data_IF_998975399803
#
_entry.id   IF_998975399803
#
_cell.length_a   1.000
_cell.length_b   1.000
_cell.length_c   1.000
_cell.angle_alpha   90.00
_cell.angle_beta   90.00
_cell.angle_gamma   90.00
#
_symmetry.space_group_name_H-M   'P 1'
#
loop_
_entity.id
_entity.type
_entity.pdbx_description
1 polymer ?
#
# COMPACT_ATOMS: atom_id res chain seq x y z
N UNK A 1 27.80 54.65 60.17
CA UNK A 1 26.85 54.27 59.53
C UNK A 1 27.46 53.90 58.37
N UNK A 2 27.48 52.31 57.71
CA UNK A 2 28.26 51.96 56.39
C UNK A 2 26.95 50.56 56.33
N UNK A 3 26.14 51.08 55.80
CA UNK A 3 25.03 49.66 55.46
C UNK A 3 25.82 49.14 54.12
N UNK A 4 26.36 48.14 54.64
CA UNK A 4 26.87 46.70 53.38
C UNK A 4 25.38 46.24 52.86
N UNK A 5 25.28 46.90 51.55
CA UNK A 5 23.98 45.86 50.53
C UNK A 5 24.75 44.00 50.01
N UNK A 6 23.35 43.29 50.81
CA UNK A 6 24.08 41.93 50.48
C UNK A 6 23.22 41.72 49.21
N UNK A 7 23.45 41.81 48.06
CA UNK A 7 23.18 41.53 46.83
C UNK A 7 23.76 41.01 45.62
N UNK A 8 24.75 40.13 46.04
CA UNK A 8 26.00 39.36 45.30
C UNK A 8 26.22 38.15 45.16
N UNK A 9 25.38 37.46 46.48
CA UNK A 9 25.54 36.25 46.74
C UNK A 9 24.29 35.01 46.94
N UNK A 10 23.40 35.44 45.96
CA UNK A 10 21.91 34.84 45.66
C UNK A 10 22.13 34.03 44.83
N UNK A 11 23.07 34.37 43.15
CA UNK A 11 22.93 34.04 41.96
C UNK A 11 24.00 33.18 41.83
N UNK A 12 25.30 33.25 42.65
CA UNK A 12 26.26 31.81 42.11
C UNK A 12 26.18 30.52 42.92
N UNK A 13 25.04 30.38 44.43
CA UNK A 13 24.69 29.37 44.94
C UNK A 13 23.47 28.51 43.82
N UNK A 14 22.52 29.00 43.04
CA UNK A 14 21.47 28.21 41.96
C UNK A 14 22.53 27.33 41.39
N UNK A 15 23.79 27.99 40.36
CA UNK A 15 23.83 27.06 39.59
C UNK A 15 24.99 26.07 40.12
N UNK A 16 25.49 25.47 41.47
CA UNK A 16 26.24 24.37 41.61
C UNK A 16 25.18 23.33 42.53
N UNK A 17 23.98 23.89 42.63
CA UNK A 17 22.97 22.41 43.25
C UNK A 17 22.03 21.34 41.97
N UNK A 18 23.11 22.10 40.74
CA UNK A 18 22.22 20.99 39.98
C UNK A 18 23.26 19.95 39.27
N UNK A 19 24.75 19.75 39.98
CA UNK A 19 25.64 18.67 39.74
C UNK A 19 25.08 17.60 40.51
N UNK A 20 24.68 17.69 41.60
CA UNK A 20 24.81 16.17 42.42
C UNK A 20 23.03 16.32 43.38
N UNK A 21 22.22 15.82 42.35
CA UNK A 21 20.82 14.95 42.48
C UNK A 21 21.31 13.72 42.94
N UNK A 22 21.82 13.23 43.85
CA UNK A 22 21.79 11.76 44.38
C UNK A 22 20.31 11.35 44.19
N UNK A 23 20.32 10.43 42.87
CA UNK A 23 18.96 10.03 42.69
C UNK A 23 19.06 8.68 44.03
N UNK A 24 18.20 9.40 44.97
CA UNK A 24 17.91 8.29 45.79
C UNK A 24 16.42 7.72 45.56
N UNK A 25 16.45 6.90 44.70
CA UNK A 25 15.44 5.60 44.65
C UNK A 25 16.02 4.88 45.58
N UNK A 26 14.45 4.24 46.45
CA UNK A 26 14.22 3.50 47.01
C UNK A 26 15.03 1.92 46.19
N UNK A 27 15.49 1.10 46.14
CA UNK A 27 16.53 -0.10 45.03
C UNK A 27 15.61 -0.58 44.07
N UNK A 28 14.34 -0.45 43.99
CA UNK A 28 13.34 -1.25 43.09
C UNK A 28 12.54 0.07 42.48
N UNK A 29 11.94 1.10 42.55
CA UNK A 29 10.97 2.05 42.20
C UNK A 29 11.42 2.17 41.00
N UNK A 30 10.77 2.92 39.60
CA UNK A 30 10.76 3.43 38.59
C UNK A 30 11.25 5.05 38.60
N UNK A 31 12.19 5.56 38.44
CA UNK A 31 12.38 6.78 37.77
C UNK A 31 11.58 7.63 36.48
N UNK A 32 10.16 7.44 36.91
CA UNK A 32 9.37 8.19 36.14
C UNK A 32 9.15 9.90 35.70
N UNK A 33 10.55 10.60 36.53
CA UNK A 33 10.41 12.13 35.86
C UNK A 33 11.88 11.89 34.79
N UNK A 34 11.44 13.00 34.01
CA UNK A 34 12.47 13.03 33.15
C UNK A 34 14.16 13.46 33.52
N UNK A 35 14.96 12.41 33.51
CA UNK A 35 16.33 12.67 33.91
C UNK A 35 16.80 13.65 32.55
N UNK A 36 17.37 14.56 32.57
CA UNK A 36 18.63 15.07 31.65
C UNK A 36 19.83 14.72 32.05
N UNK A 37 20.81 14.19 31.16
CA UNK A 37 21.97 14.18 31.04
C UNK A 37 22.96 14.98 30.08
N UNK A 38 23.93 15.89 30.72
CA UNK A 38 24.52 16.47 29.85
C UNK A 38 26.19 15.71 29.21
N UNK A 39 26.13 14.80 28.45
CA UNK A 39 27.60 15.10 27.71
C UNK A 39 28.42 15.34 27.61
N UNK A 40 29.11 15.99 28.36
CA UNK A 40 31.00 16.57 28.02
C UNK A 40 31.91 16.10 27.02
N UNK A 41 31.79 15.09 26.50
CA UNK A 41 32.31 13.55 25.77
C UNK A 41 31.41 12.83 25.57
N UNK A 42 31.48 12.46 24.00
CA UNK A 42 30.85 10.82 23.53
C UNK A 42 31.38 9.69 24.16
N UNK A 43 30.37 9.12 24.13
CA UNK A 43 30.87 7.85 24.90
C UNK A 43 30.71 7.55 26.66
N UNK A 44 30.29 8.56 27.00
CA UNK A 44 30.40 8.53 28.66
C UNK A 44 28.95 8.42 29.32
N UNK A 45 27.92 8.59 28.75
CA UNK A 45 26.52 8.30 28.99
C UNK A 45 26.84 7.16 29.92
N UNK A 46 27.31 5.63 29.79
CA UNK A 46 26.96 4.24 30.89
C UNK A 46 28.27 5.28 32.16
N UNK A 47 29.04 6.11 32.61
CA UNK A 47 29.81 6.11 33.42
C UNK A 47 28.56 7.44 34.00
N UNK A 48 27.39 8.17 33.51
CA UNK A 48 26.77 9.07 34.31
C UNK A 48 26.11 8.95 34.63
N UNK A 49 25.46 7.59 33.93
CA UNK A 49 24.50 6.84 34.76
C UNK A 49 24.19 5.61 35.37
N UNK A 50 25.47 4.93 35.25
CA UNK A 50 25.73 3.82 36.11
C UNK A 50 24.54 2.21 35.83
N UNK A 51 25.06 0.97 35.93
CA UNK A 51 24.27 -0.29 35.61
C UNK A 51 23.43 -0.29 36.37
N UNK A 52 23.12 -0.05 37.36
CA UNK A 52 22.15 0.14 38.36
C UNK A 52 21.10 0.82 38.37
N UNK A 53 21.24 1.86 37.81
CA UNK A 53 19.98 2.49 37.41
C UNK A 53 19.65 3.06 35.72
N UNK A 54 20.15 2.40 34.95
CA UNK A 54 19.77 2.18 33.51
C UNK A 54 18.17 1.93 33.15
N UNK A 55 18.10 0.14 34.27
CA UNK A 55 16.88 -0.08 34.04
C UNK A 55 15.83 0.94 34.34
N UNK A 56 15.77 0.84 35.39
CA UNK A 56 14.75 1.97 36.41
C UNK A 56 14.27 3.39 35.39
N UNK A 57 15.12 3.77 34.68
CA UNK A 57 14.97 5.67 33.97
C UNK A 57 13.80 5.01 32.96
N UNK A 58 12.64 5.76 32.87
CA UNK A 58 11.89 5.48 31.54
C UNK A 58 11.69 7.12 30.79
N UNK A 59 12.19 7.89 31.81
CA UNK A 59 12.06 8.99 30.36
C UNK A 59 13.65 9.95 30.59
N UNK A 60 14.26 10.08 29.33
CA UNK A 60 16.02 10.71 29.40
C UNK A 60 15.62 11.66 28.06
N UNK A 61 16.31 12.58 28.87
CA UNK A 61 17.10 14.02 28.08
C UNK A 61 18.25 13.91 27.46
N UNK A 62 19.41 13.57 26.37
CA UNK A 62 20.43 13.38 26.62
C UNK A 62 20.77 15.13 25.32
N UNK A 63 21.43 15.63 25.92
CA UNK A 63 22.74 16.75 25.72
C UNK A 63 23.91 16.61 25.21
N UNK A 64 24.55 17.28 24.43
CA UNK A 64 26.27 17.11 23.65
C UNK A 64 25.98 15.97 23.02
N UNK A 65 27.11 15.43 22.68
CA UNK A 65 27.63 14.49 21.47
C UNK A 65 27.61 12.96 21.85
N UNK A 66 26.88 11.69 21.14
CA UNK A 66 26.80 10.81 21.90
C UNK A 66 27.27 9.96 20.38
N UNK A 67 27.79 8.84 20.89
CA UNK A 67 28.31 7.53 19.46
C UNK A 67 27.87 6.47 19.92
N UNK A 68 28.69 5.03 18.89
CA UNK A 68 28.03 4.02 19.37
C UNK A 68 28.13 3.60 20.55
N UNK A 69 29.09 3.72 22.05
CA UNK A 69 29.02 3.29 22.86
C UNK A 69 27.58 3.98 23.69
N UNK A 70 27.43 5.23 23.51
CA UNK A 70 25.93 5.87 24.21
C UNK A 70 25.05 4.95 23.85
N UNK A 71 25.30 4.79 22.25
CA UNK A 71 24.07 4.49 22.05
C UNK A 71 23.89 2.81 21.89
N UNK A 72 24.47 2.02 22.19
CA UNK A 72 24.70 0.45 22.88
C UNK A 72 23.63 0.62 24.53
N UNK A 73 23.86 1.49 25.10
CA UNK A 73 23.61 1.66 26.43
C UNK A 73 22.13 2.33 26.19
N UNK A 74 21.60 3.56 25.39
CA UNK A 74 20.08 3.48 25.35
C UNK A 74 19.10 2.33 24.56
N UNK A 75 19.84 1.72 23.54
CA UNK A 75 19.34 0.52 23.28
C UNK A 75 19.18 -0.50 24.62
N UNK A 76 19.97 -0.59 25.18
CA UNK A 76 19.69 -1.38 26.40
C UNK A 76 18.84 -1.13 27.35
N UNK A 77 18.50 0.54 27.30
CA UNK A 77 17.50 0.58 28.16
C UNK A 77 16.29 0.67 28.01
N UNK A 78 15.99 0.81 25.79
CA UNK A 78 15.15 0.76 25.60
C UNK A 78 14.59 -0.55 25.43
N UNK A 79 14.79 -1.59 26.52
CA UNK A 79 14.88 -2.99 26.09
C UNK A 79 15.21 -4.08 25.15
N UNK A 80 16.44 -3.66 24.08
CA UNK A 80 17.21 -4.18 23.14
C UNK A 80 18.86 -4.02 23.28
N UNK A 81 19.42 -5.73 23.35
CA UNK A 81 20.48 -5.22 23.42
C UNK A 81 21.28 -5.49 21.94
N UNK A 82 22.22 -5.16 22.14
CA UNK A 82 23.15 -5.00 20.54
C UNK A 82 23.28 -6.61 19.77
N UNK A 83 22.85 -7.65 20.94
CA UNK A 83 22.98 -8.85 19.74
C UNK A 83 21.66 -8.93 19.36
N UNK A 84 20.40 -8.18 19.83
CA UNK A 84 18.91 -8.03 19.29
C UNK A 84 18.28 -8.73 20.53
N UNK A 85 18.79 -9.18 21.54
CA UNK A 85 17.84 -9.85 22.58
C UNK A 85 17.58 -8.92 23.73
N UNK A 86 16.31 -9.56 24.11
CA UNK A 86 15.65 -8.62 25.31
C UNK A 86 16.42 -8.07 26.22
N UNK A 87 15.81 -6.77 26.80
CA UNK A 87 17.04 -6.60 28.12
C UNK A 87 15.46 -5.91 29.10
N UNK A 88 16.26 -5.82 30.19
CA UNK A 88 15.19 -5.21 31.99
C UNK A 88 14.93 -4.12 31.34
N UNK A 89 15.18 -3.07 30.30
CA UNK A 89 15.40 -1.71 29.78
C UNK A 89 13.71 -1.17 30.36
N UNK A 90 13.52 0.06 30.78
CA UNK A 90 12.38 0.56 30.82
C UNK A 90 11.99 2.17 30.13
N UNK A 91 13.11 2.43 29.56
CA UNK A 91 13.34 4.12 28.93
C UNK A 91 12.14 3.79 27.73
N UNK A 92 10.76 4.86 27.56
CA UNK A 92 9.49 4.81 26.90
C UNK A 92 9.83 6.23 26.38
N UNK A 93 10.01 7.30 27.19
CA UNK A 93 10.61 8.43 26.13
C UNK A 93 12.08 8.94 26.22
N UNK A 94 12.35 8.52 24.95
CA UNK A 94 13.86 9.54 24.81
C UNK A 94 13.61 10.74 23.92
N UNK A 95 14.71 12.04 24.35
CA UNK A 95 14.60 13.40 23.97
C UNK A 95 16.01 13.62 23.44
N UNK A 96 16.28 13.23 21.77
CA UNK A 96 17.76 13.82 21.76
C UNK A 96 18.05 15.01 20.51
N UNK A 97 16.36 15.78 20.94
CA UNK A 97 16.28 17.38 20.28
C UNK A 97 18.02 18.36 20.98
N UNK A 98 18.64 17.84 21.58
CA UNK A 98 20.15 19.05 22.34
C UNK A 98 20.88 17.74 21.73
N UNK A 99 21.22 17.01 21.40
CA UNK A 99 22.03 15.75 21.29
C UNK A 99 22.83 15.79 19.66
N UNK A 100 23.64 15.50 19.60
CA UNK A 100 24.52 14.91 17.80
C UNK A 100 25.71 14.32 17.95
N UNK A 101 25.08 13.37 16.84
CA UNK A 101 25.25 12.11 16.75
C UNK A 101 26.60 12.42 15.71
N UNK A 102 27.50 11.59 16.57
CA UNK A 102 28.99 11.74 16.50
C UNK A 102 29.54 10.46 15.69
N UNK A 103 30.20 9.67 14.89
CA UNK A 103 30.96 8.60 14.50
C UNK A 103 32.14 8.41 15.70
N UNK A 104 32.15 6.87 15.90
CA UNK A 104 32.86 6.53 16.87
C UNK A 104 32.12 5.61 17.77
N UNK A 105 33.09 5.01 19.36
CA UNK A 105 32.76 4.33 19.95
C UNK A 105 32.07 2.68 19.87
N UNK A 106 32.08 1.75 20.05
CA UNK A 106 31.51 0.79 19.83
C UNK A 106 30.35 0.39 18.97
N UNK A 107 30.08 -0.86 18.76
CA UNK A 107 29.68 -0.89 17.66
C UNK A 107 28.07 -1.03 18.95
N UNK A 108 27.07 -0.45 18.20
CA UNK A 108 25.38 -0.50 19.00
C UNK A 108 24.83 -1.65 18.33
N UNK A 109 24.75 -2.28 17.46
CA UNK A 109 23.91 -3.53 17.03
C UNK A 109 24.98 -4.50 15.98
N UNK A 110 24.37 -6.19 16.13
CA UNK A 110 25.07 -6.59 15.02
C UNK A 110 23.64 -7.15 13.42
N UNK A 111 23.65 -6.84 12.20
CA UNK A 111 22.96 -7.43 11.89
C UNK A 111 23.42 -8.99 11.26
N UNK A 112 22.77 -9.53 10.90
CA UNK A 112 23.07 -11.09 10.24
C UNK A 112 22.42 -10.64 8.43
N UNK A 113 23.58 -10.93 7.67
CA UNK A 113 23.46 -11.47 6.06
C UNK A 113 23.53 -12.85 5.82
N UNK A 114 23.18 -13.23 4.48
CA UNK A 114 23.13 -14.67 4.01
C UNK A 114 24.02 -14.26 2.58
N UNK A 115 24.67 -15.39 2.35
CA UNK A 115 25.48 -14.97 1.06
C UNK A 115 26.11 -16.12 0.99
N UNK A 116 26.33 -16.59 -0.19
CA UNK A 116 26.83 -18.04 -0.47
C UNK A 116 26.61 -19.39 -0.09
N UNK A 117 25.60 -19.58 0.44
CA UNK A 117 25.23 -20.49 1.65
C UNK A 117 25.58 -20.43 2.72
N UNK A 118 26.37 -19.68 3.63
CA UNK A 118 27.27 -18.95 4.19
C UNK A 118 26.11 -17.58 5.45
N UNK A 119 25.84 -17.80 6.61
CA UNK A 119 25.55 -16.61 7.55
C UNK A 119 26.94 -15.86 8.02
N UNK A 120 26.51 -14.19 7.58
CA UNK A 120 27.65 -13.90 7.91
C UNK A 120 26.93 -12.50 9.22
N UNK A 121 27.83 -11.86 9.99
CA UNK A 121 27.04 -10.63 10.40
C UNK A 121 27.97 -9.40 10.20
N UNK A 122 27.40 -7.89 10.26
CA UNK A 122 28.44 -6.93 10.62
C UNK A 122 28.12 -6.03 11.45
N UNK A 123 28.89 -5.42 12.14
CA UNK A 123 28.59 -4.60 13.34
C UNK A 123 27.95 -3.08 12.93
N UNK A 124 27.17 -2.45 13.47
CA UNK A 124 26.75 -1.28 13.30
C UNK A 124 27.33 -0.12 14.28
N UNK A 125 27.85 0.62 13.38
CA UNK A 125 28.20 1.58 14.32
C UNK A 125 27.56 3.48 13.67
N UNK A 126 27.82 3.86 14.78
CA UNK A 126 27.08 5.37 14.82
C UNK A 126 28.09 6.43 13.36
N UNK A 127 27.39 7.34 12.39
CA UNK A 127 28.26 8.19 11.55
C UNK A 127 26.95 9.61 11.94
N UNK A 128 27.96 10.69 11.43
CA UNK A 128 27.82 12.01 12.06
C UNK A 128 26.00 11.99 11.14
N UNK A 129 25.36 12.87 12.08
CA UNK A 129 23.85 13.31 11.54
C UNK A 129 23.11 11.94 11.04
N UNK A 130 23.35 10.84 11.16
CA UNK A 130 22.81 10.01 10.77
C UNK A 130 22.25 8.87 12.24
N UNK A 131 20.56 8.58 11.70
CA UNK A 131 20.10 7.03 12.65
C UNK A 131 20.97 5.72 11.56
N UNK A 132 21.41 5.43 12.23
CA UNK A 132 22.31 4.06 11.15
C UNK A 132 21.78 2.91 11.23
N UNK A 133 21.73 2.41 10.29
CA UNK A 133 21.46 0.94 10.46
C UNK A 133 20.77 0.22 11.63
N UNK A 134 19.75 -0.41 11.44
CA UNK A 134 19.89 -1.06 12.56
C UNK A 134 19.69 -0.25 13.84
N UNK A 135 19.42 0.88 14.05
CA UNK A 135 19.42 2.11 15.75
C UNK A 135 19.22 1.88 16.33
N UNK A 136 17.47 1.44 16.14
CA UNK A 136 16.90 1.46 17.44
C UNK A 136 15.41 0.15 17.20
N UNK A 137 16.67 -0.36 16.28
CA UNK A 137 16.07 -2.31 16.22
C UNK A 137 15.40 -3.06 17.28
N UNK A 138 14.23 -3.48 17.54
CA UNK A 138 13.95 -4.17 18.72
C UNK A 138 13.31 -3.53 20.35
N UNK A 139 13.72 -1.93 19.94
CA UNK A 139 13.77 -0.91 20.89
C UNK A 139 11.85 -0.67 21.34
N UNK A 140 11.03 -1.75 21.58
CA UNK A 140 9.93 -2.08 21.59
C UNK A 140 9.21 -1.33 22.87
N UNK A 141 9.87 -0.86 24.01
CA UNK A 141 9.88 -0.47 24.95
C UNK A 141 9.61 1.30 24.49
N UNK A 142 10.21 1.75 23.86
CA UNK A 142 9.94 3.41 23.02
C UNK A 142 8.43 3.41 22.75
N UNK A 143 7.96 4.60 23.65
CA UNK A 143 6.39 4.99 23.51
C UNK A 143 6.50 6.59 22.78
N UNK A 144 7.85 7.32 23.02
CA UNK A 144 8.18 9.05 22.10
C UNK A 144 9.31 8.85 22.14
N UNK A 145 10.12 9.21 21.18
CA UNK A 145 11.28 9.62 20.52
C UNK A 145 11.49 11.05 19.97
N UNK A 146 12.36 12.11 19.85
CA UNK A 146 12.59 13.29 19.46
C UNK A 146 14.33 13.44 19.16
N UNK A 147 14.25 13.31 17.73
CA UNK A 147 15.39 13.22 17.08
C UNK A 147 16.20 14.54 17.01
N UNK A 148 17.37 14.17 16.86
CA UNK A 148 17.93 15.72 16.49
C UNK A 148 17.93 16.76 15.33
N UNK A 149 17.87 17.81 15.49
CA UNK A 149 17.25 18.59 14.05
C UNK A 149 18.19 18.42 12.78
N UNK A 150 19.32 18.37 12.96
CA UNK A 150 20.37 17.92 12.41
C UNK A 150 20.47 16.90 11.43
N UNK A 151 19.66 15.66 12.01
CA UNK A 151 19.59 13.91 10.85
C UNK A 151 19.02 14.39 9.90
N UNK A 152 19.72 13.75 8.61
CA UNK A 152 19.73 13.78 7.15
C UNK A 152 19.02 12.28 6.48
N UNK A 153 19.61 10.90 7.38
CA UNK A 153 18.67 9.61 7.00
C UNK A 153 18.14 9.15 8.47
N UNK A 154 17.54 8.20 7.74
CA UNK A 154 17.29 6.89 8.41
C UNK A 154 17.40 5.93 8.00
N UNK A 155 18.87 5.26 8.34
CA UNK A 155 18.81 4.09 7.77
C UNK A 155 18.25 2.67 7.88
N UNK A 156 19.11 1.51 7.09
CA UNK A 156 17.81 0.21 6.56
C UNK A 156 17.37 -0.19 8.59
N UNK A 157 16.26 -0.39 8.52
CA UNK A 157 15.70 -1.57 9.90
C UNK A 157 15.83 -0.32 11.08
N UNK A 158 16.34 1.07 10.80
CA UNK A 158 16.41 1.62 11.73
C UNK A 158 15.54 1.76 12.81
N UNK A 159 14.47 1.55 13.17
CA UNK A 159 12.98 1.39 13.67
C UNK A 159 12.22 0.33 13.68
N UNK A 160 13.66 -0.91 13.05
CA UNK A 160 12.62 -2.26 13.01
C UNK A 160 11.99 -2.97 14.15
N UNK A 161 10.84 -3.69 14.18
CA UNK A 161 9.90 -3.69 15.36
C UNK A 161 9.85 -2.75 16.86
N UNK A 162 9.95 -1.52 16.50
CA UNK A 162 9.41 -0.87 17.64
C UNK A 162 8.27 -0.68 17.96
N UNK A 163 7.86 -1.62 18.06
CA UNK A 163 5.70 -1.87 18.24
C UNK A 163 5.65 -0.82 19.39
N UNK A 164 6.08 -0.23 20.53
CA UNK A 164 5.80 0.71 21.28
C UNK A 164 5.37 2.30 21.10
N UNK A 165 6.48 2.45 19.83
CA UNK A 165 6.54 3.94 19.18
C UNK A 165 5.23 3.92 18.57
N UNK A 166 4.56 5.03 19.17
CA UNK A 166 2.74 5.68 18.89
C UNK A 166 3.45 7.13 18.07
N UNK A 167 4.47 7.59 18.35
CA UNK A 167 4.86 9.05 17.94
C UNK A 167 6.00 8.99 17.49
N UNK A 168 6.40 9.41 16.77
CA UNK A 168 7.78 10.41 15.80
C UNK A 168 7.52 11.44 15.04
N UNK A 169 8.77 12.40 15.24
CA UNK A 169 8.40 13.84 14.58
C UNK A 169 9.97 13.58 13.66
N UNK A 170 9.80 13.25 12.20
CA UNK A 170 11.39 13.15 11.64
C UNK A 170 11.62 14.68 11.43
N UNK A 171 12.92 15.11 11.54
CA UNK A 171 13.57 16.40 10.80
C UNK A 171 13.39 17.10 9.38
N UNK A 172 13.06 18.15 9.07
CA UNK A 172 12.71 17.98 7.55
C UNK A 172 13.58 18.21 6.76
N UNK A 173 15.60 18.09 7.33
CA UNK A 173 16.44 17.42 6.57
C UNK A 173 17.08 16.23 6.06
N UNK A 174 15.61 14.87 6.50
CA UNK A 174 16.05 13.88 6.07
C UNK A 174 15.53 13.83 4.65
N UNK A 175 16.48 13.23 4.02
CA UNK A 175 16.39 13.04 2.25
C UNK A 175 15.94 11.59 1.88
N UNK A 176 16.36 10.74 3.21
CA UNK A 176 16.68 9.13 2.70
C UNK A 176 15.43 8.58 4.04
N UNK A 177 14.97 7.58 3.80
CA UNK A 177 14.70 6.17 4.60
C UNK A 177 14.42 5.12 3.90
N UNK A 178 15.19 4.06 4.87
CA UNK A 178 15.86 3.13 4.65
C UNK A 178 14.81 1.82 4.11
N UNK A 179 15.70 0.77 3.58
CA UNK A 179 14.94 -0.79 3.86
C UNK A 179 14.35 -0.89 4.87
N UNK A 180 13.78 -1.46 5.07
CA UNK A 180 12.27 -1.82 6.47
C UNK A 180 12.50 -0.96 7.81
N UNK A 181 13.01 0.24 7.47
CA UNK A 181 13.14 1.42 8.44
C UNK A 181 12.37 1.24 9.53
N UNK A 182 11.06 1.26 9.64
CA UNK A 182 9.34 1.02 10.45
C UNK A 182 9.52 -0.38 10.28
N UNK A 183 9.67 -1.13 9.94
CA UNK A 183 8.97 -2.59 9.71
C UNK A 183 8.65 -2.56 11.37
N UNK A 184 7.47 -3.57 11.41
CA UNK A 184 6.64 -3.83 12.38
C UNK A 184 6.16 -2.76 13.64
N UNK A 185 6.45 -1.53 13.18
CA UNK A 185 6.10 -0.49 14.11
C UNK A 185 4.73 -0.30 14.46
N UNK A 186 3.94 -1.10 14.94
CA UNK A 186 2.49 -1.59 14.54
C UNK A 186 1.70 -0.57 15.90
N UNK A 187 2.54 0.12 16.92
CA UNK A 187 2.42 1.12 17.12
C UNK A 187 1.89 2.48 16.47
N UNK A 188 2.71 2.49 15.73
CA UNK A 188 2.87 4.29 14.99
C UNK A 188 1.09 4.13 14.18
N UNK A 189 0.81 5.41 14.46
CA UNK A 189 -0.91 5.90 14.21
C UNK A 189 -0.54 6.52 12.54
N UNK A 190 0.09 7.74 12.80
CA UNK A 190 0.93 8.24 11.97
C UNK A 190 1.93 8.67 12.09
N UNK A 191 2.83 8.81 10.82
CA UNK A 191 4.24 9.62 10.66
C UNK A 191 4.79 10.61 9.26
N UNK A 192 3.83 12.03 9.58
CA UNK A 192 4.51 13.21 8.56
C UNK A 192 5.95 12.70 7.89
N UNK A 193 5.86 12.14 6.86
CA UNK A 193 7.10 12.70 5.94
C UNK A 193 8.29 13.79 5.52
N UNK A 194 9.38 13.93 5.80
CA UNK A 194 10.10 15.31 5.24
C UNK A 194 9.74 15.36 3.66
N UNK A 195 9.57 16.73 3.38
CA UNK A 195 9.35 17.57 1.88
C UNK A 195 10.54 16.08 0.72
N UNK A 196 11.64 16.32 1.16
CA UNK A 196 13.00 15.81 0.78
C UNK A 196 13.13 13.99 0.48
N UNK A 197 11.97 13.39 1.18
CA UNK A 197 12.04 12.04 0.93
C UNK A 197 11.56 11.94 -1.23
N UNK A 198 11.94 11.00 -1.88
CA UNK A 198 11.31 10.78 -3.14
C UNK A 198 11.11 9.59 -3.75
N UNK A 199 11.03 8.21 -2.51
CA UNK A 199 10.64 7.04 -2.65
C UNK A 199 10.93 7.04 -1.28
N UNK A 200 9.60 5.84 -1.55
CA UNK A 200 9.55 4.99 -0.08
C UNK A 200 10.07 3.26 -0.50
N UNK A 201 11.02 2.99 0.27
CA UNK A 201 11.86 2.32 0.39
C UNK A 201 11.03 1.03 0.26
N UNK A 202 11.77 -0.27 0.10
CA UNK A 202 11.01 -1.82 0.46
C UNK A 202 10.71 -2.18 1.87
N UNK A 203 9.92 -2.80 2.16
CA UNK A 203 9.38 -3.11 3.21
C UNK A 203 9.06 -1.82 4.27
N UNK A 204 9.94 -0.79 4.21
CA UNK A 204 9.99 0.74 5.28
C UNK A 204 8.71 0.65 6.30
N UNK A 205 7.58 0.30 5.90
CA UNK A 205 6.54 0.48 6.81
C UNK A 205 5.58 -0.83 6.84
N UNK A 206 6.70 -2.18 6.16
CA UNK A 206 5.70 -3.46 6.85
C UNK A 206 4.97 -3.40 7.87
N UNK A 207 4.06 -4.03 8.10
CA UNK A 207 3.53 -4.45 9.05
C UNK A 207 3.24 -3.28 10.17
N UNK A 208 3.33 -2.14 9.73
CA UNK A 208 2.39 -1.23 10.80
C UNK A 208 0.96 -0.95 10.68
N UNK A 209 1.14 -2.07 11.53
CA UNK A 209 -1.07 -2.20 11.18
C UNK A 209 -1.75 -1.17 12.40
N UNK A 210 -1.17 -0.54 12.72
CA UNK A 210 -1.77 0.57 13.50
C UNK A 210 -1.71 2.04 12.42
N UNK A 211 -0.98 2.17 11.68
CA UNK A 211 -1.08 2.94 10.86
C UNK A 211 -1.97 3.24 10.00
N UNK A 212 -2.70 4.27 10.50
CA UNK A 212 -3.84 4.52 9.92
C UNK A 212 -4.28 5.65 8.86
N UNK A 213 -3.28 7.13 8.66
CA UNK A 213 -2.95 7.74 7.48
C UNK A 213 -1.40 7.69 7.36
N UNK A 214 -0.80 8.39 6.52
CA UNK A 214 0.00 8.73 5.69
C UNK A 214 0.19 9.65 4.96
N UNK A 215 1.00 10.69 5.09
CA UNK A 215 0.82 12.25 4.10
C UNK A 215 2.38 12.02 3.24
N UNK A 216 1.88 11.77 1.86
CA UNK A 216 3.65 11.31 0.83
C UNK A 216 3.83 12.74 0.80
N UNK A 217 4.88 13.26 0.68
CA UNK A 217 5.49 14.14 0.05
C UNK A 217 5.52 14.46 -1.44
N UNK A 218 5.10 15.71 -2.30
CA UNK A 218 4.31 15.41 -3.45
C UNK A 218 5.99 14.87 -4.24
N UNK A 219 7.62 15.03 -3.95
CA UNK A 219 8.79 14.44 -4.70
C UNK A 219 8.72 12.85 -4.42
N UNK A 220 7.71 12.12 -4.20
CA UNK A 220 7.40 10.48 -4.11
C UNK A 220 7.44 10.37 -5.91
N UNK A 221 8.66 9.56 -6.24
CA UNK A 221 8.22 8.94 -7.93
C UNK A 221 7.84 7.46 -7.82
N UNK A 222 8.20 6.29 -6.85
CA UNK A 222 8.20 5.41 -6.48
C UNK A 222 8.05 4.75 -4.97
N UNK A 223 7.02 3.62 -5.37
CA UNK A 223 6.59 3.26 -3.71
C UNK A 223 7.51 1.39 -4.00
N UNK A 224 8.08 1.20 -2.81
CA UNK A 224 8.88 -0.41 -2.93
C UNK A 224 8.20 -2.15 -3.00
N UNK A 225 9.10 -2.39 -3.59
CA UNK A 225 8.64 -3.71 -2.53
C UNK A 225 7.89 -4.29 -1.22
N UNK A 226 6.59 -4.52 -0.84
CA UNK A 226 6.33 -5.00 0.26
C UNK A 226 6.45 -3.29 1.61
N UNK A 227 6.18 -2.16 0.61
CA UNK A 227 6.67 -1.07 1.57
C UNK A 227 5.21 -0.75 2.37
N UNK A 228 4.03 -1.22 2.06
CA UNK A 228 3.17 -1.12 3.21
C UNK A 228 2.19 -2.56 3.39
N UNK A 229 3.03 -3.59 3.40
CA UNK A 229 2.89 -5.16 3.24
C UNK A 229 1.87 -4.76 4.69
N UNK A 230 0.68 -5.53 4.92
CA UNK A 230 0.51 -5.82 6.04
C UNK A 230 -0.47 -4.44 7.10
N UNK A 231 -0.23 -3.12 6.23
CA UNK A 231 -0.51 -2.37 6.88
C UNK A 231 -2.34 -2.14 7.05
N UNK A 232 -2.83 -3.00 7.58
CA UNK A 232 -4.30 -3.48 7.83
C UNK A 232 -4.66 -2.26 8.66
N UNK A 233 -4.54 -1.29 9.15
CA UNK A 233 -4.81 0.23 9.82
C UNK A 233 -5.26 1.32 8.52
N UNK A 234 -4.32 1.16 7.42
CA UNK A 234 -4.36 2.29 6.78
C UNK A 234 -5.74 2.18 5.98
N UNK A 235 -6.36 3.45 5.91
CA UNK A 235 -7.76 3.20 5.79
C UNK A 235 -7.79 4.32 4.58
N UNK A 236 -6.88 5.20 3.93
CA UNK A 236 -6.58 5.78 3.10
C UNK A 236 -5.38 6.09 2.85
N UNK A 237 -4.90 6.40 1.21
CA UNK A 237 -3.47 6.92 0.91
C UNK A 237 -3.53 8.07 0.16
N UNK A 238 -3.05 9.10 -0.40
CA UNK A 238 -3.52 10.03 -1.13
C UNK A 238 -1.44 9.96 -2.35
N UNK A 239 -1.62 9.33 -3.08
CA UNK A 239 -0.81 8.99 -4.08
C UNK A 239 -0.50 10.25 -4.62
N UNK A 240 1.08 10.79 -4.57
CA UNK A 240 1.19 11.81 -5.23
C UNK A 240 1.35 11.79 -6.93
N UNK A 241 0.86 13.40 -8.06
CA UNK A 241 1.22 12.57 -8.99
C UNK A 241 2.66 12.22 -9.85
N UNK A 242 3.41 12.44 -9.39
CA UNK A 242 5.22 11.64 -9.73
C UNK A 242 4.99 10.10 -9.50
N UNK A 243 4.52 9.52 -8.76
CA UNK A 243 4.27 8.43 -9.46
C UNK A 243 4.30 7.55 -9.96
N UNK A 244 5.26 6.24 -10.68
CA UNK A 244 5.35 6.09 -11.86
C UNK A 244 5.05 4.46 -11.74
N UNK A 245 5.72 4.17 -10.26
CA UNK A 245 5.50 2.56 -10.29
C UNK A 245 5.15 2.17 -8.88
N UNK A 246 4.57 0.99 -8.49
CA UNK A 246 4.23 0.79 -7.35
C UNK A 246 4.75 -1.22 -7.17
N UNK A 247 5.13 -1.04 -6.53
CA UNK A 247 6.08 -2.93 -6.30
C UNK A 247 5.56 -3.76 -6.26
N UNK A 248 5.93 -4.82 -5.63
CA UNK A 248 5.22 -6.18 -5.77
C UNK A 248 4.96 -6.15 -4.42
N UNK A 249 3.84 -6.50 -3.47
CA UNK A 249 3.25 -6.79 -2.50
C UNK A 249 3.17 -5.76 -1.77
N UNK A 250 3.42 -4.37 -2.48
CA UNK A 250 3.76 -3.20 -2.21
C UNK A 250 2.35 -2.36 -0.89
N UNK A 251 0.94 -3.13 -1.27
CA UNK A 251 -0.31 -2.91 -0.27
C UNK A 251 -0.98 -4.16 -0.13
N UNK A 252 -0.10 -5.53 -0.03
CA UNK A 252 -0.71 -6.91 0.32
C UNK A 252 -1.50 -6.23 1.33
N UNK A 253 -2.33 -6.95 1.62
CA UNK A 253 -2.88 -7.45 3.25
C UNK A 253 -3.67 -5.44 3.64
N UNK A 254 -3.28 -4.63 3.13
CA UNK A 254 -4.46 -3.73 3.65
C UNK A 254 -5.38 -3.90 3.62
N UNK A 255 -6.21 -4.62 5.00
CA UNK A 255 -7.67 -4.54 4.35
C UNK A 255 -8.52 -3.30 5.12
N UNK A 256 -7.88 -2.17 5.39
CA UNK A 256 -8.30 -1.31 5.98
C UNK A 256 -8.87 -0.08 5.12
N UNK A 257 -7.80 -0.46 3.89
CA UNK A 257 -7.71 0.57 2.84
C UNK A 257 -9.53 0.30 1.86
N UNK A 258 -10.28 1.88 1.88
CA UNK A 258 -11.14 1.49 1.51
C UNK A 258 -11.44 2.25 -0.16
N UNK A 259 -10.48 3.51 -0.21
CA UNK A 259 -9.96 4.06 -2.00
C UNK A 259 -8.82 4.17 -1.69
N UNK A 260 -8.04 3.68 -3.05
CA UNK A 260 -6.89 4.27 -3.56
C UNK A 260 -7.13 5.08 -4.84
N UNK A 261 -6.84 6.49 -5.19
CA UNK A 261 -6.32 7.00 -6.68
C UNK A 261 -5.38 6.81 -7.23
N UNK A 262 -5.28 5.97 -8.63
CA UNK A 262 -3.87 5.17 -8.60
C UNK A 262 -3.59 7.14 -9.83
N UNK A 263 -2.70 7.49 -9.36
CA UNK A 263 -2.04 8.96 -10.47
C UNK A 263 -2.29 8.17 -11.74
N UNK A 264 -2.53 8.88 -13.11
CA UNK A 264 -2.51 8.76 -14.34
C UNK A 264 -1.20 8.37 -14.99
N UNK A 265 0.02 8.96 -13.65
CA UNK A 265 1.13 8.56 -14.45
C UNK A 265 1.83 7.05 -14.01
N UNK A 266 1.35 6.42 -13.42
CA UNK A 266 1.70 5.16 -13.13
C UNK A 266 1.53 3.89 -14.24
N UNK A 267 2.59 3.23 -14.81
CA UNK A 267 2.86 2.28 -16.16
C UNK A 267 3.21 1.20 -15.34
N UNK A 268 3.03 0.62 -14.07
CA UNK A 268 3.21 -0.24 -13.68
C UNK A 268 2.53 -0.51 -12.03
N UNK A 269 2.23 -2.20 -11.99
CA UNK A 269 1.73 -2.77 -10.95
C UNK A 269 2.16 -3.98 -10.59
N UNK A 270 3.22 -3.99 -9.42
CA UNK A 270 3.52 -5.05 -9.20
C UNK A 270 3.13 -6.46 -8.69
N UNK A 271 3.65 -7.89 -9.23
CA UNK A 271 2.79 -9.03 -8.67
C UNK A 271 2.64 -8.69 -7.22
N UNK A 272 1.37 -9.36 -6.92
CA UNK A 272 0.30 -9.11 -5.40
C UNK A 272 0.18 -7.96 -4.96
N UNK A 273 0.27 -6.51 -5.31
CA UNK A 273 0.51 -5.57 -5.24
C UNK A 273 -0.60 -4.90 -4.46
N UNK A 274 -1.68 -5.37 -4.39
CA UNK A 274 -3.49 -5.19 -3.59
C UNK A 274 -3.87 -6.43 -3.11
N UNK A 275 -3.28 -7.53 -3.06
CA UNK A 275 -3.30 -9.15 -2.38
C UNK A 275 -4.19 -8.47 -0.99
N UNK A 276 -5.42 -9.26 -0.73
CA UNK A 276 -5.84 -9.16 0.71
C UNK A 276 -6.32 -7.38 0.75
N UNK A 277 -6.35 -6.75 -0.24
CA UNK A 277 -6.90 -4.86 0.18
C UNK A 277 -8.29 -5.53 0.20
N UNK A 278 -8.98 -6.21 1.04
CA UNK A 278 -10.07 -6.88 1.19
C UNK A 278 -11.43 -5.54 1.79
N UNK A 279 -11.10 -4.08 1.92
CA UNK A 279 -11.63 -3.00 2.25
C UNK A 279 -11.92 -2.24 0.95
N UNK A 280 -11.25 -2.24 -0.34
CA UNK A 280 -10.95 -1.20 -1.41
C UNK A 280 -12.76 -1.97 -1.89
N UNK A 281 -13.29 -0.91 -2.52
CA UNK A 281 -14.76 -1.21 -2.87
C UNK A 281 -14.47 -0.75 -4.86
N UNK A 282 -13.44 0.34 -5.13
CA UNK A 282 -13.63 0.62 -6.50
C UNK A 282 -11.86 1.16 -6.61
N UNK A 283 -11.79 0.81 -7.80
CA UNK A 283 -9.96 1.11 -8.66
C UNK A 283 -10.60 1.34 -9.76
N UNK A 284 -9.77 2.83 -10.20
CA UNK A 284 -9.60 2.89 -11.45
C UNK A 284 -8.21 2.54 -12.04
N UNK A 285 -7.99 1.61 -12.81
CA UNK A 285 -6.18 1.64 -13.23
C UNK A 285 -6.10 2.83 -14.52
N UNK A 286 -5.03 3.51 -14.16
CA UNK A 286 -4.43 4.33 -15.48
C UNK A 286 -4.27 3.44 -16.48
N UNK A 287 -4.33 4.66 -17.68
CA UNK A 287 -3.85 3.73 -19.38
C UNK A 287 -2.51 3.81 -19.26
N UNK A 288 -1.89 3.86 -18.07
CA UNK A 288 -0.35 3.90 -18.67
C UNK A 288 -0.24 2.11 -18.58
N UNK A 289 -0.95 1.97 -17.43
CA UNK A 289 -0.66 0.33 -17.31
C UNK A 289 -0.97 -0.80 -18.34
N UNK A 290 -0.52 -1.22 -18.90
CA UNK A 290 -0.44 -2.17 -19.89
C UNK A 290 -0.65 -3.94 -19.75
N UNK A 291 -0.54 -4.15 -18.55
CA UNK A 291 -0.97 -5.89 -17.89
C UNK A 291 -1.07 -5.47 -16.48
N UNK A 292 -2.14 -6.24 -15.99
CA UNK A 292 -2.51 -6.45 -14.70
C UNK A 292 -1.61 -7.62 -14.47
N UNK A 293 -0.28 -7.69 -13.69
CA UNK A 293 0.61 -8.47 -12.91
C UNK A 293 -0.23 -10.14 -11.75
N UNK A 294 0.77 -10.74 -11.82
CA UNK A 294 -0.12 -12.07 -10.96
C UNK A 294 -0.36 -11.40 -9.54
N UNK A 295 -1.70 -12.14 -9.44
CA UNK A 295 -2.54 -11.56 -7.97
C UNK A 295 -2.56 -10.65 -7.64
N UNK A 296 -2.48 -9.50 -8.73
CA UNK A 296 -2.46 -8.04 -8.16
C UNK A 296 -3.44 -7.35 -6.98
N UNK A 297 -4.83 -7.78 -7.70
CA UNK A 297 -6.13 -8.07 -7.16
C UNK A 297 -6.40 -8.72 -6.33
N UNK A 298 -5.42 -10.18 -6.21
CA UNK A 298 -6.25 -11.23 -5.18
C UNK A 298 -7.05 -11.22 -3.93
N UNK A 299 -8.19 -11.52 -3.91
CA UNK A 299 -8.98 -11.40 -2.67
C UNK A 299 -9.30 -10.15 -2.34
N UNK A 300 -9.43 -9.13 -3.17
CA UNK A 300 -10.41 -7.73 -3.02
C UNK A 300 -11.72 -8.34 -3.10
N UNK A 301 -11.95 -8.84 -1.78
CA UNK A 301 -13.40 -9.08 -1.94
C UNK A 301 -14.83 -8.32 -1.88
N UNK A 302 -14.14 -6.80 -1.00
CA UNK A 302 -14.95 -5.62 -1.21
C UNK A 302 -14.86 -5.63 -3.04
N UNK A 303 -14.53 -5.22 -3.83
CA UNK A 303 -14.25 -4.55 -4.90
C UNK A 303 -15.87 -4.75 -5.54
N UNK A 304 -16.27 -3.80 -5.66
CA UNK A 304 -17.83 -4.26 -6.24
C UNK A 304 -17.54 -3.32 -7.80
N UNK A 305 -16.95 -2.62 -7.75
CA UNK A 305 -16.66 -2.47 -9.33
C UNK A 305 -15.09 -1.97 -9.34
N UNK A 306 -14.88 -2.55 -11.04
CA UNK A 306 -13.43 -2.54 -11.46
C UNK A 306 -13.67 -1.86 -13.08
N UNK A 307 -12.92 -1.05 -13.25
CA UNK A 307 -12.64 -0.03 -14.54
C UNK A 307 -10.91 -0.61 -14.95
N UNK A 308 -11.04 -1.45 -15.94
CA UNK A 308 -10.22 -1.78 -16.92
C UNK A 308 -9.35 -0.55 -18.11
N UNK A 309 -8.36 -0.17 -17.76
CA UNK A 309 -8.06 0.83 -19.03
C UNK A 309 -7.66 0.39 -20.46
N UNK A 310 -8.65 0.94 -21.48
CA UNK A 310 -8.48 0.74 -22.95
C UNK A 310 -7.12 0.25 -23.09
N UNK A 311 -5.90 0.12 -22.96
CA UNK A 311 -4.76 0.07 -23.18
C UNK A 311 -4.30 -1.25 -22.68
N UNK A 312 -5.33 -1.60 -21.80
CA UNK A 312 -4.15 -3.06 -21.53
C UNK A 312 -4.35 -4.35 -22.22
N UNK A 313 -3.19 -5.39 -22.34
CA UNK A 313 -2.84 -6.04 -23.29
C UNK A 313 -3.69 -7.46 -22.59
N UNK A 314 -3.10 -7.56 -20.91
CA UNK A 314 -2.57 -8.87 -21.13
C UNK A 314 -3.50 -8.86 -19.51
N UNK A 315 -3.94 -9.27 -18.82
CA UNK A 315 -4.39 -9.89 -17.62
C UNK A 315 -3.62 -10.90 -17.33
N UNK A 316 -3.02 -11.17 -15.59
CA UNK A 316 -2.33 -11.87 -15.20
C UNK A 316 -2.92 -13.47 -14.30
N UNK A 317 -2.39 -13.89 -14.31
CA UNK A 317 -2.49 -15.72 -12.99
C UNK A 317 -3.23 -14.72 -12.18
N UNK A 318 -4.31 -15.42 -11.81
CA UNK A 318 -5.00 -15.32 -10.45
C UNK A 318 -5.19 -13.78 -10.03
N UNK A 319 -5.12 -12.60 -11.17
CA UNK A 319 -5.07 -11.18 -11.13
C UNK A 319 -6.16 -10.42 -10.28
N UNK A 320 -7.49 -11.04 -10.53
CA UNK A 320 -8.38 -10.95 -9.26
C UNK A 320 -9.59 -12.08 -8.87
N UNK A 321 -8.93 -13.65 -8.42
CA UNK A 321 -9.16 -14.47 -8.02
C UNK A 321 -9.68 -13.84 -6.49
N UNK A 322 -10.73 -14.22 -6.49
CA UNK A 322 -11.56 -13.86 -5.26
C UNK A 322 -12.50 -12.62 -4.80
N UNK A 323 -12.11 -11.93 -5.91
CA UNK A 323 -12.94 -10.84 -6.29
C UNK A 323 -14.48 -11.03 -6.25
N UNK A 324 -15.11 -11.54 -4.52
CA UNK A 324 -16.31 -11.63 -4.71
C UNK A 324 -17.07 -10.98 -4.94
N UNK A 325 -16.88 -9.67 -4.44
CA UNK A 325 -18.30 -8.38 -4.52
C UNK A 325 -18.38 -7.85 -6.02
N UNK A 326 -17.34 -8.21 -6.92
CA UNK A 326 -17.22 -7.68 -8.06
C UNK A 326 -18.55 -8.66 -9.06
N UNK A 327 -19.36 -7.32 -9.70
CA UNK A 327 -20.58 -7.59 -9.91
C UNK A 327 -21.33 -7.72 -11.68
N UNK A 328 -20.43 -7.30 -11.51
CA UNK A 328 -20.06 -6.89 -13.74
C UNK A 328 -18.93 -6.86 -13.85
N UNK A 329 -18.44 -7.54 -15.27
CA UNK A 329 -16.66 -7.55 -15.96
C UNK A 329 -17.30 -7.05 -17.27
N UNK A 330 -16.50 -5.75 -17.78
CA UNK A 330 -16.29 -5.80 -19.65
C UNK A 330 -14.64 -5.88 -19.85
N UNK A 331 -13.96 -6.86 -20.41
CA UNK A 331 -12.86 -6.44 -20.91
C UNK A 331 -12.50 -5.74 -22.15
N UNK A 332 -11.63 -5.16 -22.01
CA UNK A 332 -11.53 -3.86 -23.15
C UNK A 332 -11.24 -4.73 -24.14
N UNK A 333 -11.14 -3.73 -25.17
CA UNK A 333 -11.07 -4.21 -27.08
C UNK A 333 -9.95 -4.96 -26.77
N UNK A 334 -8.40 -4.32 -26.23
CA UNK A 334 -7.02 -4.31 -26.30
C UNK A 334 -6.67 -5.38 -25.63
N UNK A 335 -6.72 -6.30 -24.64
CA UNK A 335 -7.40 -7.40 -24.27
C UNK A 335 -6.72 -8.78 -25.07
N UNK A 336 -5.20 -9.10 -25.11
CA UNK A 336 -5.43 -10.77 -25.91
C UNK A 336 -5.10 -11.74 -25.32
N UNK A 337 -4.94 -11.74 -23.83
CA UNK A 337 -4.84 -13.21 -22.84
C UNK A 337 -5.60 -12.77 -21.08
N UNK A 338 -6.27 -13.14 -21.07
CA UNK A 338 -6.74 -13.79 -19.58
C UNK A 338 -5.75 -15.05 -18.88
N UNK A 339 -5.48 -14.56 -17.97
CA UNK A 339 -4.81 -15.57 -17.01
C UNK A 339 -5.25 -16.80 -16.59
N UNK A 340 -4.50 -17.79 -16.35
CA UNK A 340 -4.94 -19.14 -15.16
C UNK A 340 -5.83 -18.58 -14.05
N UNK A 341 -7.24 -18.63 -13.74
CA UNK A 341 -7.88 -18.43 -12.63
C UNK A 341 -8.24 -17.01 -12.44
N UNK A 342 -7.64 -16.16 -13.42
CA UNK A 342 -7.56 -14.59 -13.51
C UNK A 342 -9.18 -13.60 -12.61
N UNK A 343 -10.16 -14.45 -12.92
CA UNK A 343 -11.78 -14.51 -11.99
C UNK A 343 -12.05 -14.67 -11.33
N UNK A 344 -11.30 -16.55 -11.04
CA UNK A 344 -12.10 -17.40 -10.12
C UNK A 344 -12.40 -17.10 -8.82
N UNK A 345 -13.47 -17.44 -8.59
CA UNK A 345 -14.53 -16.92 -7.14
C UNK A 345 -14.97 -16.19 -7.40
N UNK A 346 -14.84 -14.78 -8.30
CA UNK A 346 -15.81 -13.81 -8.60
C UNK A 346 -17.63 -14.46 -8.54
N UNK A 347 -18.03 -14.35 -7.12
CA UNK A 347 -18.95 -15.17 -7.23
C UNK A 347 -20.15 -14.24 -7.14
N UNK A 348 -20.28 -12.98 -7.04
CA UNK A 348 -21.15 -12.32 -7.19
C UNK A 348 -21.50 -11.76 -8.79
N UNK A 349 -20.12 -11.83 -9.80
CA UNK A 349 -20.36 -11.75 -11.18
C UNK A 349 -21.38 -12.10 -11.81
N UNK A 350 -22.22 -10.94 -11.83
CA UNK A 350 -23.74 -11.56 -13.08
C UNK A 350 -23.46 -11.33 -14.37
N UNK A 351 -22.95 -10.57 -14.69
CA UNK A 351 -22.90 -10.03 -16.30
C UNK A 351 -21.14 -10.22 -16.50
N UNK A 352 -20.62 -10.46 -17.97
CA UNK A 352 -19.13 -10.60 -18.40
C UNK A 352 -19.43 -10.35 -19.95
N UNK A 353 -18.35 -9.66 -20.65
CA UNK A 353 -18.01 -9.35 -21.95
C UNK A 353 -17.25 -9.69 -22.19
N UNK A 354 -16.33 -10.33 -23.10
CA UNK A 354 -15.27 -10.40 -23.60
C UNK A 354 -15.26 -10.04 -25.04
N UNK A 355 -14.06 -9.65 -25.48
CA UNK A 355 -14.24 -8.62 -26.98
C UNK A 355 -13.65 -9.98 -27.80
N UNK A 356 -13.42 -9.61 -29.07
CA UNK A 356 -12.94 -10.73 -30.10
C UNK A 356 -11.50 -10.92 -30.21
N UNK A 357 -10.86 -9.52 -29.64
CA UNK A 357 -9.57 -9.16 -29.32
C UNK A 357 -8.88 -10.31 -28.17
N UNK A 358 -9.74 -10.93 -27.07
CA UNK A 358 -9.06 -12.07 -26.73
C UNK A 358 -8.92 -13.41 -27.45
N UNK A 359 -7.43 -13.71 -27.69
CA UNK A 359 -7.49 -14.92 -28.37
C UNK A 359 -6.99 -16.43 -27.35
N UNK A 360 -7.08 -15.99 -26.13
CA UNK A 360 -6.34 -17.29 -24.70
C UNK A 360 -7.22 -16.81 -23.85
N UNK A 361 -8.20 -17.82 -23.34
CA UNK A 361 -8.46 -18.08 -21.88
C UNK A 361 -7.67 -19.21 -21.14
N UNK A 362 -6.98 -18.37 -20.51
CA UNK A 362 -6.76 -19.64 -19.33
C UNK A 362 -7.53 -20.63 -18.19
N UNK A 363 -7.07 -22.44 -18.00
CA UNK A 363 -7.77 -22.84 -17.15
C UNK A 363 -8.20 -21.89 -15.98
N UNK A 364 -9.79 -22.47 -15.72
CA UNK A 364 -10.29 -22.04 -14.76
C UNK A 364 -9.89 -20.22 -14.34
N UNK A 365 -10.49 -19.57 -15.66
CA UNK A 365 -10.11 -18.01 -15.45
C UNK A 365 -11.40 -17.55 -14.47
N UNK A 366 -12.75 -18.47 -14.76
CA UNK A 366 -14.20 -18.01 -14.46
C UNK A 366 -14.59 -19.49 -13.11
N UNK A 367 -13.44 -19.95 -12.87
CA UNK A 367 -13.76 -20.95 -11.96
C UNK A 367 -14.81 -20.44 -10.86
N UNK A 368 -16.00 -20.69 -10.68
CA UNK A 368 -16.78 -20.68 -9.60
C UNK A 368 -17.55 -19.46 -9.53
N UNK A 369 -17.68 -18.52 -10.61
CA UNK A 369 -18.62 -17.23 -10.80
C UNK A 369 -20.32 -18.19 -11.11
N UNK A 370 -20.71 -18.06 -9.45
CA UNK A 370 -21.43 -19.22 -9.43
C UNK A 370 -23.09 -18.36 -9.72
N UNK A 371 -22.82 -17.44 -9.62
CA UNK A 371 -24.34 -15.81 -9.87
C UNK A 371 -24.38 -16.00 -11.68
N UNK A 372 -23.37 -16.25 -12.42
CA UNK A 372 -23.15 -15.52 -13.55
C UNK A 372 -24.42 -15.61 -14.38
N UNK A 373 -24.80 -14.77 -14.60
CA UNK A 373 -26.66 -14.76 -15.77
C UNK A 373 -26.23 -14.52 -17.38
N UNK A 374 -25.50 -13.41 -17.80
CA UNK A 374 -24.93 -13.35 -19.05
C UNK A 374 -23.37 -13.44 -19.12
N UNK A 375 -23.38 -13.90 -20.61
CA UNK A 375 -22.02 -13.99 -21.10
C UNK A 375 -22.09 -13.46 -22.45
N UNK A 376 -21.49 -12.42 -22.56
CA UNK A 376 -21.22 -11.82 -23.81
C UNK A 376 -20.00 -12.03 -24.61
N UNK A 377 -19.61 -12.21 -25.95
CA UNK A 377 -18.64 -12.84 -26.65
C UNK A 377 -18.48 -11.87 -28.26
N UNK A 378 -17.51 -11.58 -29.00
CA UNK A 378 -17.75 -10.59 -30.00
C UNK A 378 -16.60 -11.83 -30.79
N UNK A 379 -16.49 -12.87 -30.62
CA UNK A 379 -16.04 -13.75 -31.48
C UNK A 379 -16.73 -14.23 -32.61
N UNK A 380 -16.59 -13.97 -34.32
CA UNK A 380 -17.02 -14.60 -35.29
C UNK A 380 -17.10 -16.36 -35.09
N UNK A 381 -16.02 -16.87 -34.56
CA UNK A 381 -16.06 -18.48 -34.31
C UNK A 381 -15.40 -18.55 -33.12
N UNK A 382 -16.18 -19.55 -32.59
CA UNK A 382 -15.53 -19.66 -31.10
C UNK A 382 -14.40 -19.92 -30.76
N UNK A 383 -13.13 -19.49 -30.06
CA UNK A 383 -12.16 -19.80 -29.30
C UNK A 383 -12.36 -20.99 -28.16
N UNK A 384 -11.45 -21.75 -28.25
CA UNK A 384 -11.41 -22.75 -27.33
C UNK A 384 -11.51 -21.77 -25.95
N UNK A 385 -12.14 -22.33 -24.81
CA UNK A 385 -12.57 -22.12 -23.63
C UNK A 385 -11.84 -23.35 -22.74
N UNK A 386 -11.25 -24.66 -22.86
CA UNK A 386 -11.25 -25.37 -22.31
C UNK A 386 -11.47 -25.44 -20.31
N UNK A 387 -10.62 -25.24 -20.00
CA UNK A 387 -11.57 -25.20 -18.32
C UNK A 387 -11.88 -23.66 -17.78
N UNK A 388 -12.15 -22.97 -18.76
CA UNK A 388 -12.47 -21.37 -18.49
C UNK A 388 -13.12 -20.96 -16.80
N UNK A 389 -14.49 -21.79 -17.68
CA UNK A 389 -15.90 -21.92 -16.93
C UNK A 389 -16.03 -23.37 -16.07
N UNK A 390 -14.78 -23.89 -15.37
CA UNK A 390 -15.06 -24.81 -14.89
C UNK A 390 -15.95 -24.80 -13.43
N UNK A 391 -16.88 -25.77 -13.04
CA UNK A 391 -17.85 -24.84 -11.47
C UNK A 391 -18.47 -23.90 -12.08
N UNK A 392 -18.67 -23.02 -12.85
CA UNK A 392 -19.58 -21.85 -13.60
C UNK A 392 -20.66 -22.97 -13.84
N UNK A 393 -21.99 -22.51 -12.86
CA UNK A 393 -22.91 -23.01 -13.40
C UNK A 393 -23.56 -22.74 -14.71
N UNK A 394 -23.04 -22.46 -16.05
CA UNK A 394 -23.69 -22.13 -16.88
C UNK A 394 -24.96 -22.37 -17.63
N UNK A 395 -25.35 -23.53 -17.38
CA UNK A 395 -26.81 -24.21 -17.82
C UNK A 395 -27.88 -23.24 -17.76
N UNK A 396 -27.13 -22.14 -16.93
CA UNK A 396 -28.51 -21.28 -16.23
C UNK A 396 -27.92 -19.73 -16.92
N UNK A 397 -27.31 -20.06 -17.39
CA UNK A 397 -26.48 -19.07 -18.09
C UNK A 397 -27.11 -18.45 -19.59
N UNK A 398 -27.22 -17.12 -19.87
CA UNK A 398 -27.62 -17.17 -21.61
C UNK A 398 -26.05 -16.44 -21.70
N UNK A 399 -25.60 -17.01 -23.02
CA UNK A 399 -24.53 -16.76 -23.92
C UNK A 399 -25.17 -15.84 -24.82
N UNK A 400 -24.61 -14.78 -24.87
CA UNK A 400 -24.89 -14.21 -26.21
C UNK A 400 -23.86 -13.54 -27.22
N UNK A 401 -23.91 -14.19 -28.85
CA UNK A 401 -22.86 -14.40 -29.63
C UNK A 401 -23.33 -12.77 -31.07
N UNK A 402 -22.05 -13.54 -31.88
CA UNK A 402 -22.19 -12.97 -33.34
C UNK A 402 -23.84 -13.24 -33.91
N UNK A 403 -24.07 -12.06 -34.48
CA UNK A 403 -25.48 -12.79 -35.37
C UNK A 403 -24.74 -13.43 -36.79
N UNK A 404 -25.29 -14.81 -36.73
CA UNK A 404 -25.27 -15.81 -37.97
C UNK A 404 -24.01 -16.69 -37.09
N UNK A 405 -23.83 -16.95 -35.63
CA UNK A 405 -22.80 -18.01 -35.32
C UNK A 405 -23.43 -18.74 -34.05
N UNK A 406 -24.63 -19.13 -34.00
CA UNK A 406 -25.19 -19.31 -33.06
C UNK A 406 -25.19 -20.93 -33.09
N UNK A 407 -24.86 -21.44 -34.28
CA UNK A 407 -24.98 -23.20 -35.11
C UNK A 407 -23.09 -23.21 -34.51
N UNK A 408 -22.44 -22.41 -34.53
CA UNK A 408 -20.74 -22.53 -34.28
C UNK A 408 -20.85 -22.79 -32.92
N UNK A 409 -21.08 -21.96 -31.97
CA UNK A 409 -21.12 -21.76 -30.20
C UNK A 409 -22.04 -23.17 -29.89
N UNK A 410 -23.13 -23.22 -30.43
CA UNK A 410 -23.73 -24.46 -29.95
C UNK A 410 -22.64 -26.02 -30.20
N UNK A 411 -22.34 -26.25 -31.01
CA UNK A 411 -21.10 -27.25 -31.54
C UNK A 411 -20.21 -27.22 -30.78
N UNK A 412 -19.41 -25.74 -30.18
CA UNK A 412 -18.01 -25.94 -29.64
C UNK A 412 -18.43 -26.42 -28.26
N UNK A 413 -17.18 -26.83 -27.69
CA UNK A 413 -17.25 -27.34 -26.80
C UNK A 413 -16.96 -25.94 -25.49
N UNK A 414 -17.59 -26.33 -24.55
CA UNK A 414 -17.70 -25.65 -23.27
C UNK A 414 -18.95 -24.64 -23.73
N UNK A 415 -18.69 -23.91 -24.81
CA UNK A 415 -19.84 -22.71 -25.21
C UNK A 415 -21.84 -23.39 -25.62
N UNK A 416 -21.47 -24.47 -25.96
CA UNK A 416 -22.97 -25.38 -25.84
C UNK A 416 -23.06 -26.07 -25.00
N UNK A 417 -22.62 -25.29 -23.37
CA UNK A 417 -23.04 -26.41 -22.52
C UNK A 417 -23.77 -24.82 -22.01
N UNK A 418 -23.98 -23.57 -22.22
CA UNK A 418 -24.56 -22.75 -21.71
C UNK A 418 -26.20 -23.08 -21.89
N UNK A 419 -27.18 -22.18 -21.13
CA UNK A 419 -28.47 -22.47 -20.75
C UNK A 419 -29.50 -21.95 -21.96
N UNK A 420 -28.75 -20.86 -22.67
CA UNK A 420 -29.36 -20.45 -23.51
C UNK A 420 -28.08 -19.73 -24.37
N UNK A 421 -28.19 -19.76 -25.89
CA UNK A 421 -27.36 -18.97 -27.01
C UNK A 421 -28.60 -17.90 -27.85
N UNK A 422 -28.20 -16.65 -27.80
CA UNK A 422 -29.27 -15.57 -28.25
C UNK A 422 -27.79 -14.77 -29.30
N UNK A 423 -28.15 -14.74 -30.54
CA UNK A 423 -27.52 -13.65 -30.99
C UNK A 423 -27.79 -12.39 -31.34
N UNK A 424 -26.94 -11.55 -31.16
CA UNK A 424 -26.96 -10.23 -30.98
C UNK A 424 -26.25 -8.94 -32.19
N UNK A 425 -25.94 -7.98 -32.73
CA UNK A 425 -25.29 -7.42 -33.34
C UNK A 425 -24.32 -6.65 -32.13
N UNK A 426 -23.11 -6.85 -32.36
CA UNK A 426 -22.02 -6.31 -31.49
C UNK A 426 -21.97 -5.08 -31.74
N UNK A 427 -22.44 -4.12 -32.93
CA UNK A 427 -22.27 -3.15 -33.85
C UNK A 427 -23.26 -1.95 -32.84
N UNK A 428 -24.59 -2.70 -32.15
CA UNK A 428 -25.66 -1.85 -31.58
C UNK A 428 -26.31 -1.16 -32.89
N UNK A 429 -26.07 -0.86 -34.08
CA UNK A 429 -27.19 -1.08 -35.39
C UNK A 429 -28.21 -2.33 -35.18
N UNK A 430 -29.41 -1.95 -34.93
CA UNK A 430 -30.15 -2.70 -35.14
C UNK A 430 -30.80 -2.59 -36.89
N UNK A 431 -30.72 -3.48 -37.79
CA UNK A 431 -31.39 -3.38 -39.00
C UNK A 431 -32.94 -3.66 -38.50
N UNK A 432 -33.19 -2.14 -39.19
CA UNK A 432 -34.91 -1.99 -39.19
C UNK A 432 -36.04 -3.46 -39.71
N UNK A 433 -35.81 -4.46 -38.59
CA UNK A 433 -36.74 -5.23 -39.40
C UNK A 433 -38.02 -4.71 -39.09
N UNK A 434 -38.59 -3.81 -39.95
CA UNK A 434 -40.40 -3.36 -39.66
C UNK A 434 -41.09 -4.00 -39.23
N UNK A 435 -41.07 -3.88 -37.41
CA UNK A 435 -42.24 -4.53 -36.84
C UNK A 435 -42.79 -3.65 -37.25
N UNK A 436 -44.71 -3.76 -38.10
CA UNK A 436 -45.33 -3.46 -38.25
C UNK A 436 -46.68 -2.64 -37.44
N UNK A 437 -46.09 -2.76 -35.61
CA UNK A 437 -46.68 -1.78 -35.15
C UNK A 437 -46.22 -0.82 -34.16
N UNK A 438 -45.21 -0.22 -34.27
CA UNK A 438 -44.50 0.40 -33.48
C UNK A 438 -44.53 2.01 -33.81
N UNK A 439 -45.00 2.97 -34.03
CA UNK A 439 -44.53 4.33 -34.73
C UNK A 439 -43.48 5.20 -33.52
N UNK A 440 -42.62 5.54 -34.86
CA UNK A 440 -41.37 6.29 -34.47
C UNK A 440 -42.43 7.91 -33.44
N UNK A 441 -41.58 8.37 -32.06
CA UNK A 441 -41.69 9.40 -31.46
C UNK A 441 -40.93 10.46 -31.96
N UNK A 442 -39.81 10.33 -31.90
CA UNK A 442 -38.96 11.11 -32.20
C UNK A 442 -37.36 10.50 -32.28
N UNK A 443 -36.72 11.47 -33.21
CA UNK A 443 -35.33 11.07 -33.76
C UNK A 443 -34.42 12.05 -33.10
N UNK A 444 -32.89 11.73 -33.19
CA UNK A 444 -31.61 12.53 -32.76
C UNK A 444 -30.85 11.74 -33.41
N UNK A 445 -29.97 13.26 -33.42
CA UNK A 445 -28.33 13.14 -34.62
C UNK A 445 -27.54 12.17 -33.52
N UNK A 446 -26.40 11.69 -33.58
CA UNK A 446 -25.38 10.97 -32.48
C UNK A 446 -24.82 12.05 -31.79
N UNK A 447 -25.38 13.53 -31.86
CA UNK A 447 -24.93 14.68 -30.26
C UNK A 447 -26.38 15.14 -30.02
N UNK A 448 -27.29 14.39 -30.14
CA UNK A 448 -28.26 14.14 -29.29
C UNK A 448 -29.56 15.35 -29.56
N UNK A 449 -29.06 16.35 -30.98
CA UNK A 449 -29.67 17.41 -31.82
C UNK A 449 -31.47 16.26 -32.11
N UNK A 450 -32.05 17.06 -31.59
CA UNK A 450 -33.43 16.72 -32.33
C UNK A 450 -33.39 16.73 -33.87
N UNK A 451 -34.23 15.64 -34.38
CA UNK A 451 -34.02 15.77 -35.94
C UNK A 451 -35.40 15.68 -36.59
N UNK A 452 -35.80 16.82 -37.09
CA UNK A 452 -37.44 16.78 -37.44
C UNK A 452 -37.53 15.55 -38.54
N UNK A 453 -36.23 14.88 -39.28
CA UNK A 453 -36.87 14.27 -40.48
C UNK A 453 -35.49 13.00 -40.49
N UNK A 454 -35.01 12.06 -41.12
CA UNK A 454 -34.26 11.03 -41.40
C UNK A 454 -33.11 11.75 -41.89
N UNK A 455 -32.00 11.86 -41.50
CA UNK A 455 -30.22 12.48 -42.18
C UNK A 455 -29.77 11.18 -42.47
N UNK A 456 -29.25 11.62 -43.55
CA UNK A 456 -27.57 10.40 -43.76
C UNK A 456 -26.90 10.46 -42.42
N UNK A 457 -26.87 8.66 -42.14
CA UNK A 457 -25.62 8.32 -41.64
C UNK A 457 -26.68 8.00 -39.93
N UNK A 458 -25.73 7.75 -39.07
CA UNK A 458 -26.67 7.48 -38.32
C UNK A 458 -27.62 7.78 -37.28
N UNK A 459 -28.81 7.72 -36.52
CA UNK A 459 -30.03 8.49 -35.88
C UNK A 459 -30.01 7.54 -35.18
N UNK A 460 -30.78 8.24 -33.89
CA UNK A 460 -31.20 7.53 -32.43
C UNK A 460 -32.64 7.97 -32.82
N UNK A 461 -33.39 6.42 -32.62
CA UNK A 461 -34.82 6.38 -33.09
C UNK A 461 -35.53 6.25 -31.79
N UNK A 462 -36.46 6.97 -31.14
CA UNK A 462 -37.59 6.51 -30.08
C UNK A 462 -38.91 6.05 -30.69
N UNK A 463 -39.53 4.71 -30.14
CA UNK A 463 -40.19 3.95 -30.63
C UNK A 463 -41.80 4.19 -29.66
N UNK A 464 -42.94 4.44 -30.17
CA UNK A 464 -44.12 4.43 -29.61
C UNK A 464 -43.84 3.21 -28.06
N UNK A 465 -43.14 1.57 -28.51
CA UNK A 465 -43.40 1.07 -27.67
C UNK A 465 -41.96 0.98 -26.28
N UNK A 466 -41.73 2.09 -26.21
CA UNK A 466 -40.60 2.67 -25.45
C UNK A 466 -39.16 2.08 -26.10
N UNK A 467 -38.99 1.53 -26.68
CA UNK A 467 -37.61 1.16 -27.34
C UNK A 467 -36.83 2.29 -28.05
N UNK A 468 -35.92 2.40 -27.60
CA UNK A 468 -35.07 3.19 -28.69
C UNK A 468 -33.55 2.73 -30.03
N UNK A 469 -33.63 2.36 -30.84
CA UNK A 469 -33.10 2.20 -31.81
C UNK A 469 -32.19 3.03 -32.57
N UNK A 470 -30.99 2.42 -32.95
CA UNK A 470 -30.12 3.37 -33.96
C UNK A 470 -30.32 2.56 -35.18
N UNK A 471 -30.22 3.74 -35.93
CA UNK A 471 -30.89 3.80 -37.07
C UNK A 471 -29.74 4.36 -38.30
N UNK A 472 -29.49 3.17 -39.30
CA UNK A 472 -28.66 3.98 -40.70
C UNK A 472 -29.52 4.28 -41.61
N UNK A 473 -29.62 5.53 -41.87
CA UNK A 473 -29.96 6.40 -43.21
C UNK A 473 -28.97 6.72 -44.05
N UNK A 474 -29.45 5.72 -45.38
CA UNK A 474 -28.18 6.03 -46.42
C UNK A 474 -28.93 7.06 -47.55
#
# INVERSE_FOLDING_TARGET
>A
MRTFTFKGLFLTAVFMLLGCLSIQAADDDLITRQITIKLDKAGTLPDKIGSSKKNLITKLKIVGEVNGTDWCFIREMAGSGYDGKSTEGKLSVLDLSEAKIVEGGYYYNKYYYYENDVYYYKNCYTSNDVIGKCAFKGCSGLTSLTLPAGITEIGDEAFEYCSGLTSLTLPDGITEIGSSAFFGCSGLTSLPLPAGITEISSYAFSSCSGLTSLTLPAGITSIGDDAFYGCSGLTSLNLPAGITTIGGSAFEGCSGLTSLNLPAGIISIGDDAFYGCSGLTSITIPNGVTQIDKNAFRDCTGLTSLTLPANIKRIGESAFYGCSGLTSLTIPDGVTKIGKYAFSNCSYLTSLTIPSSVNSLGDYAFKNCSSLQSVHVSWSTPISAGKAFNKADVSKCTLYVPQGTEQDYFLADVWGDFGNIVEYDPTGIDKVTTSTDAKELSRYSVNGQRLATPTKGLNIVKYSDGSVKKVVVQ
#
